data_IF_607427634946
#
_entry.id   IF_607427634946
#
_cell.length_a   1.000
_cell.length_b   1.000
_cell.length_c   1.000
_cell.angle_alpha   90.00
_cell.angle_beta   90.00
_cell.angle_gamma   90.00
#
_symmetry.space_group_name_H-M   'P 1'
#
loop_
_entity.id
_entity.type
_entity.pdbx_description
1 polymer ?
#
# COMPACT_ATOMS: atom_id res chain seq x y z
N UNK A 1 -8.12 15.97 7.34
CA UNK A 1 -7.94 15.38 5.48
C UNK A 1 -7.06 13.86 5.61
N UNK A 2 -7.94 13.36 4.49
CA UNK A 2 -7.10 11.76 5.11
C UNK A 2 -6.00 11.96 3.66
N UNK A 3 -4.93 11.49 3.75
CA UNK A 3 -3.90 11.27 2.70
C UNK A 3 -4.23 10.29 2.06
N UNK A 4 -3.77 10.10 0.70
CA UNK A 4 -3.56 8.73 -0.26
C UNK A 4 -2.92 7.75 0.94
N UNK A 5 -3.05 6.79 0.82
CA UNK A 5 -2.42 5.16 1.69
C UNK A 5 -2.28 4.41 0.79
N UNK A 6 -1.49 3.48 0.80
CA UNK A 6 -0.85 2.29 0.02
C UNK A 6 -0.50 1.28 1.50
N UNK A 7 -0.72 -0.05 0.76
CA UNK A 7 -0.23 -1.15 1.72
C UNK A 7 -0.56 -2.45 0.87
N UNK A 8 0.40 -3.00 1.43
CA UNK A 8 0.64 -4.87 1.05
C UNK A 8 -1.00 -5.75 1.64
N UNK A 9 -1.68 -6.34 1.03
CA UNK A 9 -2.51 -7.55 1.64
C UNK A 9 -1.79 -8.78 1.04
N UNK A 10 -1.82 -9.40 2.10
CA UNK A 10 -1.15 -10.77 1.83
C UNK A 10 -2.24 -11.72 2.17
N UNK A 11 -2.34 -13.02 0.99
CA UNK A 11 -3.16 -14.41 0.97
C UNK A 11 -2.26 -15.75 0.73
N UNK A 12 -3.23 -16.63 1.59
CA UNK A 12 -3.02 -18.04 1.25
C UNK A 12 -3.38 -18.58 -0.02
N UNK A 13 -3.10 -19.82 -0.32
CA UNK A 13 -3.52 -20.59 -1.37
C UNK A 13 -4.52 -20.20 -1.62
N UNK A 14 -5.99 -20.35 -0.40
CA UNK A 14 -7.31 -19.91 -0.89
C UNK A 14 -7.84 -18.23 -0.89
N UNK A 15 -6.36 -17.65 -0.86
CA UNK A 15 -7.24 -15.98 -0.68
C UNK A 15 -7.94 -15.84 0.74
N UNK A 16 -7.55 -16.56 1.38
CA UNK A 16 -7.57 -16.38 2.86
C UNK A 16 -6.92 -15.09 3.00
N UNK A 17 -7.37 -13.81 3.62
CA UNK A 17 -6.22 -12.91 4.38
C UNK A 17 -4.88 -13.82 5.74
N UNK A 18 -4.16 -13.53 5.28
CA UNK A 18 -2.44 -13.72 6.20
C UNK A 18 -2.45 -12.38 7.06
N UNK A 19 -1.88 -11.38 6.57
CA UNK A 19 -1.59 -10.33 7.08
C UNK A 19 -1.42 -9.27 5.81
N UNK A 20 -1.20 -7.83 6.49
CA UNK A 20 -1.30 -6.82 5.63
C UNK A 20 0.07 -6.38 6.78
N UNK A 21 0.85 -5.05 5.66
CA UNK A 21 1.92 -3.99 5.83
C UNK A 21 1.82 -3.25 6.87
N UNK A 22 2.25 -2.26 7.17
CA UNK A 22 2.58 -1.12 7.30
C UNK A 22 1.68 0.08 6.23
N UNK A 23 0.85 0.53 6.64
CA UNK A 23 0.07 1.16 5.37
C UNK A 23 1.12 2.83 5.58
N UNK A 24 1.51 2.93 3.71
CA UNK A 24 2.18 4.37 4.04
C UNK A 24 1.38 5.47 3.58
N UNK A 25 1.44 6.35 3.76
CA UNK A 25 0.67 7.50 3.84
C UNK A 25 2.43 8.80 3.83
N UNK A 26 1.72 10.14 3.01
CA UNK A 26 2.29 11.11 2.96
C UNK A 26 1.16 12.30 3.13
N UNK A 27 2.08 13.63 4.33
CA UNK A 27 1.41 14.36 4.03
C UNK A 27 1.90 15.82 3.66
N UNK A 28 3.23 15.21 2.84
CA UNK A 28 3.84 16.08 1.90
C UNK A 28 3.60 17.45 0.82
N UNK A 29 3.74 18.00 0.61
CA UNK A 29 3.56 18.75 -0.45
C UNK A 29 4.76 18.73 -1.68
N UNK A 30 5.19 18.13 -1.51
CA UNK A 30 6.97 17.74 -2.32
C UNK A 30 7.09 16.08 -2.47
N UNK A 31 7.26 15.46 -3.67
CA UNK A 31 7.45 13.93 -4.08
C UNK A 31 8.22 13.56 -3.15
N UNK A 32 7.82 13.07 -2.11
CA UNK A 32 8.70 11.90 -1.12
C UNK A 32 8.76 10.61 -1.53
N UNK A 33 9.41 9.19 -1.26
CA UNK A 33 9.88 8.15 -1.11
C UNK A 33 9.59 7.62 0.07
N UNK A 34 8.50 6.85 0.23
CA UNK A 34 8.06 5.96 1.63
C UNK A 34 7.96 4.90 1.31
N UNK A 35 9.00 3.94 2.06
CA UNK A 35 8.83 2.14 1.63
C UNK A 35 8.40 1.92 3.03
N UNK A 36 7.88 0.27 3.19
CA UNK A 36 7.61 -0.78 4.17
C UNK A 36 8.10 -2.08 3.79
N UNK A 37 8.45 -2.91 4.74
CA UNK A 37 8.68 -4.08 4.53
C UNK A 37 7.68 -4.91 5.43
N UNK A 38 7.68 -6.40 5.36
CA UNK A 38 6.72 -7.25 5.63
C UNK A 38 7.40 -8.80 5.26
N UNK A 39 6.66 -9.36 6.35
CA UNK A 39 7.49 -11.05 5.91
C UNK A 39 6.48 -11.67 5.31
N UNK A 40 6.87 -11.99 4.50
CA UNK A 40 5.64 -13.25 3.44
C UNK A 40 5.48 -15.11 3.92
N UNK A 41 5.11 -14.59 5.35
CA UNK A 41 5.40 -15.92 5.48
C UNK A 41 3.86 -17.10 5.22
N UNK A 42 3.97 -18.25 4.64
CA UNK A 42 2.67 -19.08 3.77
C UNK A 42 1.97 -18.19 3.01
N UNK A 43 2.52 -17.21 2.07
CA UNK A 43 1.98 -16.07 1.49
C UNK A 43 2.07 -17.14 0.13
N UNK A 44 0.99 -17.17 -1.09
CA UNK A 44 0.57 -17.43 -2.46
C UNK A 44 0.31 -16.40 -3.07
N UNK A 45 -0.63 -14.89 -3.31
CA UNK A 45 -1.09 -13.89 -3.28
C UNK A 45 -0.57 -12.73 -2.87
N UNK A 46 -0.66 -11.69 -2.92
CA UNK A 46 0.05 -10.26 -3.02
C UNK A 46 -0.62 -9.22 -3.68
N UNK A 47 -1.79 -8.28 -2.76
CA UNK A 47 -2.37 -7.30 -3.06
C UNK A 47 -2.07 -6.18 -2.77
N UNK A 48 -1.80 -4.92 -4.01
CA UNK A 48 -1.25 -3.67 -3.54
C UNK A 48 -2.20 -3.17 -3.61
N UNK A 49 -2.63 -2.49 -2.28
CA UNK A 49 -4.14 -2.15 -1.79
C UNK A 49 -3.10 -0.34 -1.74
N UNK A 50 -4.41 0.57 -2.76
CA UNK A 50 -4.73 1.96 -2.90
C UNK A 50 -5.56 2.31 -2.06
N UNK A 51 -5.40 3.14 -0.90
CA UNK A 51 -7.05 3.64 -0.44
C UNK A 51 -6.53 4.73 -0.37
N UNK A 52 -8.18 6.02 -0.76
CA UNK A 52 -7.78 7.01 -0.77
C UNK A 52 -9.79 7.34 0.37
N UNK A 53 -9.79 9.05 0.70
CA UNK A 53 -11.15 9.03 0.92
C UNK A 53 -11.34 9.89 -0.47
N UNK A 54 -12.66 9.63 -0.90
CA UNK A 54 -13.57 10.28 -1.85
C UNK A 54 -14.56 11.72 -1.00
N UNK A 55 -13.68 12.83 -0.58
CA UNK A 55 -14.28 13.96 0.20
C UNK A 55 -15.44 14.47 -1.20
N UNK A 56 -16.67 14.97 -1.25
CA UNK A 56 -17.69 15.18 -2.19
C UNK A 56 -17.24 17.06 -2.27
N UNK A 57 -16.90 17.11 -3.66
CA UNK A 57 -16.48 18.20 -4.29
C UNK A 57 -15.20 18.72 -4.04
N UNK A 58 -14.88 19.31 -5.41
CA UNK A 58 -13.44 19.53 -5.68
C UNK A 58 -12.21 18.57 -5.33
N UNK A 59 -11.04 18.30 -6.24
CA UNK A 59 -10.17 17.14 -6.34
C UNK A 59 -9.48 16.79 -5.09
N UNK A 60 -9.19 16.37 -4.77
CA UNK A 60 -8.37 15.78 -3.73
C UNK A 60 -7.27 14.50 -4.26
N UNK A 61 -7.11 15.38 -5.56
CA UNK A 61 -6.13 14.64 -6.40
C UNK A 61 -4.86 13.98 -5.65
N UNK A 62 -4.93 13.05 -5.66
CA UNK A 62 -3.62 12.56 -4.82
C UNK A 62 -3.13 11.43 -6.12
N UNK A 63 -1.55 11.72 -5.84
CA UNK A 63 -0.32 10.99 -6.93
C UNK A 63 0.34 10.27 -6.29
N UNK A 64 0.94 8.94 -6.84
CA UNK A 64 1.69 8.34 -6.55
C UNK A 64 2.72 7.72 -7.86
N UNK A 65 4.09 8.09 -7.87
CA UNK A 65 4.68 7.48 -8.78
C UNK A 65 5.70 6.52 -8.27
N UNK A 66 6.33 5.76 -9.49
CA UNK A 66 7.60 5.02 -9.24
C UNK A 66 7.23 3.50 -8.28
N UNK A 67 6.06 2.92 -8.64
CA UNK A 67 5.98 1.66 -7.77
C UNK A 67 6.36 0.30 -7.82
N UNK A 68 7.65 0.45 -6.69
CA UNK A 68 8.34 -1.13 -6.73
C UNK A 68 7.92 -2.24 -5.54
N UNK A 69 7.55 -3.48 -6.28
CA UNK A 69 7.43 -4.15 -5.38
C UNK A 69 8.63 -4.99 -5.23
N UNK A 70 9.81 -5.23 -3.53
CA UNK A 70 10.64 -6.56 -4.22
C UNK A 70 10.71 -7.60 -3.70
N UNK A 71 10.73 -8.51 -4.37
CA UNK A 71 10.48 -10.12 -3.39
C UNK A 71 12.12 -10.40 -2.94
N UNK A 72 12.03 -10.57 -1.82
CA UNK A 72 13.57 -11.14 -1.44
C UNK A 72 13.35 -12.48 -0.44
N UNK A 73 14.43 -13.73 -0.87
CA UNK A 73 14.44 -14.61 0.26
C UNK A 73 15.37 -14.55 1.16
N UNK A 74 14.93 -14.70 2.47
CA UNK A 74 15.88 -14.40 3.73
C UNK A 74 17.08 -15.59 3.57
#
# INVERSE_FOLDING_TARGET
MTSPAIGLSLFDAFREPIEHSQILTSLSTQWENVSTRITANNTDFVDFVMMATRNHGHDNDRYFDALFLLLNAQ
#
